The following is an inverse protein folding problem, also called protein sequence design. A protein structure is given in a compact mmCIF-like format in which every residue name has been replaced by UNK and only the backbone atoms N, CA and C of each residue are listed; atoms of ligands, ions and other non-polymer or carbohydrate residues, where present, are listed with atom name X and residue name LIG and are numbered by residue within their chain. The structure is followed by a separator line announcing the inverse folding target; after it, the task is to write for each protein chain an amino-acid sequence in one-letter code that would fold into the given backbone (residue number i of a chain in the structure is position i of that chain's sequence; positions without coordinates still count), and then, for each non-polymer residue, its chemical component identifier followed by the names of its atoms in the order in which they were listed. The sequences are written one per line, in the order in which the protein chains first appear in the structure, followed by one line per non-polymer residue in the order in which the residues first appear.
data_IF_523762438373
#
_entry.id   IF_523762438373
#
_cell.length_a   1.000
_cell.length_b   1.000
_cell.length_c   1.000
_cell.angle_alpha   90.00
_cell.angle_beta   90.00
_cell.angle_gamma   90.00
#
_symmetry.space_group_name_H-M   'P 1'
#
loop_
_entity.id
_entity.type
_entity.pdbx_description
1 polymer ?
#
# COMPACT_ATOMS: atom_id res chain seq x y z
N UNK A 1 -5.14 17.51 1.52
CA UNK A 1 -4.55 16.67 0.17
C UNK A 1 -4.41 15.18 1.00
N UNK A 2 -5.00 14.10 0.46
CA UNK A 2 -4.97 12.65 1.04
C UNK A 2 -3.99 11.74 0.58
N UNK A 3 -4.26 10.19 1.43
CA UNK A 3 -3.25 9.56 0.58
C UNK A 3 -3.56 8.92 -1.14
N UNK A 4 -5.26 9.18 -0.95
CA UNK A 4 -5.27 8.64 -2.42
C UNK A 4 -6.81 9.84 -2.95
N UNK A 5 -7.06 10.00 -3.99
CA UNK A 5 -8.13 10.78 -4.38
C UNK A 5 -8.02 11.96 -4.63
N UNK A 6 -6.57 12.36 -4.66
CA UNK A 6 -6.59 13.95 -5.42
C UNK A 6 -6.85 14.28 -6.35
N UNK A 7 -7.43 15.77 -6.99
CA UNK A 7 -7.59 16.15 -8.03
C UNK A 7 -7.23 15.47 -9.02
N UNK A 8 -6.41 14.86 -8.98
CA UNK A 8 -4.91 13.96 -10.44
C UNK A 8 -5.16 14.95 -11.07
N UNK A 9 -4.77 16.18 -10.75
CA UNK A 9 -4.53 17.65 -11.76
C UNK A 9 -2.74 17.49 -12.90
N UNK A 10 -2.43 16.31 -11.96
CA UNK A 10 -0.64 16.17 -12.28
C UNK A 10 0.16 16.98 -12.06
N UNK A 11 -0.10 18.07 -11.90
CA UNK A 11 0.87 19.51 -11.62
C UNK A 11 2.41 18.31 -10.85
N UNK A 12 2.13 18.07 -10.04
CA UNK A 12 3.44 17.83 -9.11
C UNK A 12 4.14 16.34 -9.67
N UNK A 13 3.90 15.96 -11.14
CA UNK A 13 4.99 14.96 -11.63
C UNK A 13 5.74 16.39 -12.79
N UNK A 14 5.50 16.99 -13.44
CA UNK A 14 6.29 18.24 -14.28
C UNK A 14 7.13 18.74 -13.46
N UNK A 15 6.78 19.31 -12.01
CA UNK A 15 7.30 20.21 -11.47
C UNK A 15 8.13 19.24 -10.65
N UNK A 16 8.33 18.09 -10.62
CA UNK A 16 9.05 17.35 -9.49
C UNK A 16 10.84 17.43 -10.53
N UNK A 17 11.74 18.22 -9.82
CA UNK A 17 12.98 18.22 -10.56
C UNK A 17 13.87 16.91 -10.70
N UNK A 18 13.45 15.83 -9.72
CA UNK A 18 14.11 14.66 -9.75
C UNK A 18 13.39 13.74 -10.25
N UNK A 19 12.30 13.74 -10.65
CA UNK A 19 10.94 12.79 -11.46
C UNK A 19 10.79 11.68 -10.40
N UNK A 20 10.36 12.16 -9.27
CA UNK A 20 10.22 11.09 -8.39
C UNK A 20 8.41 11.38 -7.99
N UNK A 21 7.52 12.25 -8.70
CA UNK A 21 6.32 11.46 -8.45
C UNK A 21 5.67 11.04 -9.62
N UNK A 22 5.21 10.03 -9.77
CA UNK A 22 4.36 9.22 -11.23
C UNK A 22 2.72 9.06 -10.93
N UNK A 23 2.27 8.82 -11.69
CA UNK A 23 0.87 7.86 -12.11
C UNK A 23 0.90 6.65 -11.32
N UNK A 24 0.21 6.39 -10.49
CA UNK A 24 -0.17 4.85 -9.67
C UNK A 24 -1.78 4.69 -10.29
N UNK A 25 -1.35 3.54 -10.99
CA UNK A 25 -2.57 2.65 -12.24
C UNK A 25 -3.53 1.99 -10.68
N UNK A 26 -4.23 2.71 -10.23
CA UNK A 26 -5.05 1.63 -9.29
C UNK A 26 -6.58 2.03 -10.15
N UNK A 27 -7.32 0.78 -10.64
CA UNK A 27 -8.22 0.93 -10.76
C UNK A 27 -9.50 1.73 -9.80
N UNK A 28 -10.62 2.40 -10.46
CA UNK A 28 -11.53 3.22 -9.85
C UNK A 28 -12.52 2.01 -9.03
N UNK A 29 -13.24 2.18 -8.08
CA UNK A 29 -13.98 1.02 -7.34
C UNK A 29 -13.98 1.48 -5.84
N UNK A 30 -15.04 0.74 -5.47
CA UNK A 30 -15.22 0.54 -3.57
C UNK A 30 -14.41 -0.95 -3.50
N UNK A 31 -13.81 -1.15 -2.30
CA UNK A 31 -13.00 -2.53 -1.65
C UNK A 31 -13.41 -2.46 -0.60
N UNK A 32 -14.13 -3.18 -0.10
CA UNK A 32 -14.87 -3.96 1.35
C UNK A 32 -13.77 -3.78 2.51
N UNK A 33 -14.04 -3.43 2.97
CA UNK A 33 -13.15 -2.98 4.68
C UNK A 33 -13.71 -3.83 5.62
N UNK A 34 -13.03 -5.21 6.26
CA UNK A 34 -13.46 -5.72 7.36
C UNK A 34 -12.58 -5.91 8.75
N UNK A 35 -13.24 -4.83 9.64
CA UNK A 35 -12.63 -5.09 10.71
C UNK A 35 -12.98 -6.51 11.42
N UNK A 36 -11.80 -7.13 11.97
CA UNK A 36 -12.13 -8.51 12.84
C UNK A 36 -11.95 -8.32 13.92
N UNK A 37 -12.30 -9.43 14.89
CA UNK A 37 -12.12 -9.55 16.71
C UNK A 37 -11.79 -11.08 16.47
N UNK A 38 -11.01 -11.12 18.03
CA UNK A 38 -10.85 -12.66 18.10
C UNK A 38 -11.67 -12.81 19.41
N UNK A 39 -12.34 -13.63 19.26
CA UNK A 39 -12.91 -13.93 21.14
C UNK A 39 -13.07 -15.77 21.23
N UNK A 40 -13.43 -15.78 22.71
CA UNK A 40 -13.31 -17.36 22.76
C UNK A 40 -14.31 -18.08 22.04
N UNK A 41 -14.99 -17.77 20.89
CA UNK A 41 -15.44 -18.85 19.99
C UNK A 41 -14.96 -18.79 18.47
N UNK A 42 -13.65 -17.71 18.43
CA UNK A 42 -13.12 -17.74 17.45
C UNK A 42 -12.72 -16.34 16.93
N UNK A 43 -12.61 -16.52 15.52
CA UNK A 43 -12.66 -14.93 15.09
C UNK A 43 -14.27 -14.51 14.64
N UNK A 44 -14.21 -13.40 14.49
CA UNK A 44 -15.85 -12.59 14.16
C UNK A 44 -15.69 -11.63 13.31
N UNK A 45 -16.03 -10.95 12.61
CA UNK A 45 -16.63 -9.45 11.68
C UNK A 45 -16.87 -8.86 12.28
N UNK A 46 -16.04 -7.98 13.28
CA UNK A 46 -16.99 -6.66 14.08
C UNK A 46 -17.70 -5.74 12.93
N UNK A 47 -17.20 -4.96 12.36
CA UNK A 47 -17.29 -4.48 11.47
C UNK A 47 -17.13 -4.61 10.03
N UNK A 48 -17.73 -3.90 9.38
CA UNK A 48 -17.86 -3.75 7.66
C UNK A 48 -17.98 -2.37 7.33
N UNK A 49 -17.23 -1.61 6.42
CA UNK A 49 -16.70 -0.35 5.74
C UNK A 49 -16.14 -0.46 4.41
N UNK A 50 -16.11 0.23 4.14
CA UNK A 50 -15.56 0.69 2.61
C UNK A 50 -14.48 1.64 2.34
N UNK A 51 -13.34 1.48 1.48
CA UNK A 51 -12.60 2.16 0.70
C UNK A 51 -13.13 2.25 -0.75
N UNK A 52 -13.20 3.77 -1.23
CA UNK A 52 -13.88 4.31 -2.36
C UNK A 52 -12.43 4.86 -3.09
N UNK A 53 -12.58 4.50 -4.09
CA UNK A 53 -11.35 4.83 -4.77
C UNK A 53 -12.05 5.94 -6.56
N UNK A 54 -12.38 7.19 -6.16
CA UNK A 54 -12.81 7.60 -7.48
C UNK A 54 -12.48 8.85 -8.61
N UNK A 55 -11.03 8.09 -8.29
CA UNK A 55 -10.40 8.80 -9.39
C UNK A 55 -9.39 7.92 -10.36
N UNK A 56 -9.47 7.93 -11.60
CA UNK A 56 -9.30 7.16 -12.66
C UNK A 56 -7.40 6.57 -12.36
N UNK A 57 -7.04 7.28 -11.64
CA UNK A 57 -5.14 6.67 -11.14
C UNK A 57 -5.24 7.69 -10.23
N UNK A 58 -4.12 7.19 -9.28
CA UNK A 58 -3.66 8.16 -8.59
C UNK A 58 -2.54 8.45 -8.29
N UNK A 59 -1.49 9.17 -7.42
CA UNK A 59 -0.37 9.72 -7.76
C UNK A 59 0.45 8.73 -6.18
N UNK A 60 2.07 8.43 -6.67
CA UNK A 60 2.40 7.84 -6.16
C UNK A 60 3.72 8.96 -6.14
N UNK A 61 5.09 8.93 -4.89
CA UNK A 61 5.99 9.41 -4.83
C UNK A 61 7.14 8.30 -4.78
N UNK A 62 8.11 8.42 -5.43
CA UNK A 62 9.60 7.28 -5.43
C UNK A 62 10.42 7.92 -4.34
N UNK A 63 10.69 7.50 -3.18
CA UNK A 63 11.34 8.15 -2.30
C UNK A 63 12.81 8.00 -2.85
N UNK A 64 13.60 7.11 -3.10
CA UNK A 64 14.51 7.11 -3.30
C UNK A 64 15.40 8.28 -4.92
N UNK A 65 13.95 8.53 -5.03
CA UNK A 65 14.93 9.83 -6.15
C UNK A 65 13.93 11.03 -5.82
N UNK A 66 12.98 11.52 -4.42
CA UNK A 66 12.88 12.30 -3.68
C UNK A 66 14.05 13.01 -2.79
N UNK A 67 14.66 14.18 -3.26
CA UNK A 67 15.23 14.96 -2.08
C UNK A 67 14.49 15.72 -1.17
N UNK A 68 13.06 15.46 -0.84
CA UNK A 68 12.09 16.36 -0.07
C UNK A 68 12.21 18.06 -0.39
N UNK A 69 12.47 18.51 -1.65
CA UNK A 69 12.84 20.43 -1.97
C UNK A 69 11.15 20.65 -1.80
N UNK A 70 10.39 19.94 -1.97
CA UNK A 70 8.72 20.90 -1.42
C UNK A 70 8.54 21.75 -2.75
N UNK A 71 9.28 21.36 -3.90
CA UNK A 71 8.92 21.92 -5.52
C UNK A 71 7.02 21.33 -5.53
N UNK A 72 7.06 20.07 -5.53
CA UNK A 72 5.33 19.93 -5.60
C UNK A 72 4.46 20.11 -4.66
N UNK A 73 4.76 20.71 -3.32
CA UNK A 73 3.61 21.59 -2.46
C UNK A 73 3.37 22.88 -2.86
N UNK A 74 3.93 23.49 -3.50
CA UNK A 74 4.24 25.36 -3.93
C UNK A 74 3.12 24.93 -5.52
N UNK A 75 2.68 23.76 -5.94
CA UNK A 75 2.47 24.11 -7.11
C UNK A 75 1.21 23.04 -6.61
N UNK A 76 1.08 22.23 -5.82
CA UNK A 76 -0.35 21.54 -5.32
C UNK A 76 -1.40 22.73 -5.04
N UNK A 77 -2.58 22.12 -5.52
CA UNK A 77 -3.85 23.14 -5.54
C UNK A 77 -4.60 22.49 -4.44
N UNK A 78 -4.06 21.80 -3.76
CA UNK A 78 -4.61 21.10 -2.34
C UNK A 78 -3.67 21.14 -1.59
N UNK A 79 -4.57 21.28 0.10
CA UNK A 79 -3.21 21.31 0.88
C UNK A 79 -2.51 20.38 1.27
N UNK A 80 -1.22 20.44 1.30
CA UNK A 80 -0.20 19.46 1.41
C UNK A 80 0.44 19.29 0.18
N UNK A 81 2.05 19.00 0.72
CA UNK A 81 2.79 18.39 -0.22
C UNK A 81 2.57 16.82 -0.78
N UNK A 82 2.40 17.08 -1.96
CA UNK A 82 2.84 15.03 -2.50
C UNK A 82 3.66 14.21 -1.90
N UNK A 83 4.69 14.84 -1.84
CA UNK A 83 6.32 14.29 -1.27
C UNK A 83 6.16 13.76 -0.23
N UNK A 84 5.21 14.25 1.20
CA UNK A 84 4.26 13.88 2.02
C UNK A 84 3.22 12.70 2.32
N UNK A 85 2.67 12.90 1.52
CA UNK A 85 1.28 12.58 1.84
C UNK A 85 0.54 11.09 0.94
N UNK A 86 1.45 11.12 -0.32
CA UNK A 86 1.21 10.56 -1.30
C UNK A 86 1.53 8.71 -1.03
N UNK A 87 1.08 8.17 -1.30
CA UNK A 87 2.26 6.89 -1.22
C UNK A 87 3.22 6.98 -1.93
N UNK A 88 4.37 6.17 -0.72
CA UNK A 88 6.02 6.31 -0.99
C UNK A 88 6.36 4.77 -1.45
N UNK A 89 7.02 4.72 -2.09
CA UNK A 89 7.43 3.67 -2.54
C UNK A 89 8.88 4.11 -2.59
N UNK A 90 9.59 2.67 -1.74
CA UNK A 90 10.95 2.65 -1.65
C UNK A 90 11.73 1.16 -2.37
N UNK A 91 12.50 1.67 -3.07
CA UNK A 91 13.50 0.86 -4.28
C UNK A 91 14.55 -0.54 -3.79
N UNK A 92 14.59 -0.42 -2.35
CA UNK A 92 15.01 -1.41 -1.15
C UNK A 92 14.96 -1.51 -0.02
N UNK A 93 14.95 -2.86 0.33
CA UNK A 93 14.57 -2.94 2.15
C UNK A 93 15.57 -1.76 2.78
N UNK A 94 17.05 -1.92 2.67
CA UNK A 94 17.72 -0.52 3.33
C UNK A 94 17.07 1.01 3.15
N UNK A 95 16.42 1.10 1.70
CA UNK A 95 16.18 2.41 1.99
C UNK A 95 14.75 2.79 3.03
N UNK A 96 14.02 1.91 2.89
CA UNK A 96 12.62 1.68 3.85
C UNK A 96 13.34 1.64 5.10
N UNK A 97 14.22 0.89 5.43
CA UNK A 97 14.79 1.39 7.23
C UNK A 97 15.34 2.30 7.10
N UNK A 98 16.17 2.76 6.39
CA UNK A 98 16.93 4.22 6.55
C UNK A 98 16.00 5.40 6.84
N UNK A 99 14.97 5.68 5.97
CA UNK A 99 13.77 6.42 6.24
C UNK A 99 12.56 6.23 7.05
N UNK A 100 12.87 5.45 8.10
CA UNK A 100 12.07 5.03 9.19
C UNK A 100 10.82 5.98 9.74
N UNK A 101 11.30 7.23 9.81
CA UNK A 101 10.72 8.32 9.90
C UNK A 101 9.37 8.48 9.01
N UNK A 102 9.55 7.53 7.70
CA UNK A 102 8.48 8.13 6.76
C UNK A 102 7.72 6.75 6.59
N UNK A 103 6.11 7.29 6.54
CA UNK A 103 5.51 6.15 6.03
C UNK A 103 5.48 5.88 4.23
N UNK A 104 5.11 4.50 4.11
CA UNK A 104 5.60 4.12 2.84
C UNK A 104 5.54 2.92 2.42
N UNK A 105 5.77 1.99 1.30
CA UNK A 105 5.72 0.49 0.77
C UNK A 105 7.40 0.11 0.14
N UNK A 106 7.73 -1.25 0.54
CA UNK A 106 8.59 -2.00 -0.01
C UNK A 106 7.81 -3.11 -0.66
N UNK A 107 8.11 -3.57 -1.64
CA UNK A 107 7.88 -4.69 -2.16
C UNK A 107 8.94 -5.58 -2.59
N UNK A 108 9.08 -6.40 -2.44
CA UNK A 108 9.96 -7.45 -2.36
C UNK A 108 9.66 -8.19 -3.31
N UNK A 109 9.40 -8.57 -4.12
CA UNK A 109 9.51 -9.89 -4.93
C UNK A 109 10.27 -11.20 -5.28
N UNK A 110 9.83 -12.24 -4.97
CA UNK A 110 10.49 -13.74 -5.20
C UNK A 110 10.12 -14.11 -6.47
N UNK A 111 11.60 -14.18 -7.52
CA UNK A 111 11.70 -14.68 -8.85
C UNK A 111 10.92 -16.05 -9.07
N UNK A 112 10.12 -16.81 -8.25
CA UNK A 112 10.01 -17.95 -8.71
C UNK A 112 8.66 -18.14 -9.66
N UNK A 113 7.91 -19.37 -9.87
CA UNK A 113 6.95 -19.29 -10.94
C UNK A 113 5.67 -19.25 -10.07
N UNK A 114 5.80 -19.16 -8.24
CA UNK A 114 4.92 -19.36 -7.69
C UNK A 114 4.24 -18.21 -6.74
N UNK A 115 4.07 -16.77 -7.83
CA UNK A 115 3.11 -15.48 -7.15
C UNK A 115 3.53 -15.12 -6.15
N UNK A 116 4.46 -15.32 -5.19
CA UNK A 116 4.99 -15.40 -4.20
C UNK A 116 5.44 -13.77 -3.95
N UNK A 117 5.00 -12.81 -2.97
CA UNK A 117 5.13 -11.65 -2.72
C UNK A 117 5.23 -11.33 -1.43
N UNK A 118 6.58 -10.75 -1.07
CA UNK A 118 5.97 -9.60 0.43
C UNK A 118 6.52 -8.14 0.00
N UNK A 119 4.77 -7.31 0.95
CA UNK A 119 4.82 -5.91 0.89
C UNK A 119 5.46 -6.18 2.35
N UNK A 120 6.05 -4.82 2.63
CA UNK A 120 6.47 -4.08 3.87
C UNK A 120 6.09 -2.94 3.78
N UNK A 121 5.05 -2.04 4.63
CA UNK A 121 4.87 -1.05 4.91
C UNK A 121 4.41 -0.14 6.44
N UNK A 122 4.80 0.95 6.01
CA UNK A 122 4.49 1.90 7.49
C UNK A 122 3.09 2.63 7.25
N UNK A 123 2.69 2.66 8.12
CA UNK A 123 1.03 3.38 8.52
C UNK A 123 1.27 4.36 9.71
N UNK A 124 1.06 5.96 9.80
CA UNK A 124 1.30 6.36 11.52
C UNK A 124 2.85 5.88 11.88
N UNK A 125 3.64 5.55 11.46
CA UNK A 125 4.71 5.19 12.06
C UNK A 125 5.00 3.44 12.52
N UNK A 126 3.30 3.10 12.46
CA UNK A 126 3.79 1.57 12.43
C UNK A 126 3.96 0.88 11.44
N UNK A 127 4.28 -0.37 11.44
CA UNK A 127 4.99 -1.58 10.27
C UNK A 127 3.88 -2.43 10.49
N UNK A 128 3.49 -3.23 9.25
CA UNK A 128 2.76 -3.84 8.53
C UNK A 128 3.49 -4.69 7.66
N UNK A 129 3.31 -6.33 7.64
CA UNK A 129 3.71 -6.78 6.57
C UNK A 129 2.83 -7.59 5.99
N UNK A 130 2.59 -8.31 4.67
CA UNK A 130 2.06 -9.27 4.17
C UNK A 130 2.69 -10.10 3.32
N UNK A 131 2.79 -11.52 3.36
CA UNK A 131 3.36 -12.07 2.78
C UNK A 131 2.09 -13.13 2.06
N UNK A 132 2.43 -13.43 0.84
CA UNK A 132 1.26 -13.96 -0.12
C UNK A 132 1.68 -15.08 -1.20
N UNK A 133 1.29 -15.83 -0.76
CA UNK A 133 2.15 -17.39 -1.58
C UNK A 133 0.30 -17.86 -2.27
N UNK A 134 0.45 -17.52 -3.67
CA UNK A 134 -1.11 -18.41 -4.46
C UNK A 134 -1.74 -17.76 -3.69
N UNK A 135 -3.12 -18.35 -3.23
CA UNK A 135 -4.27 -17.87 -2.29
C UNK A 135 -3.79 -17.24 -1.08
N UNK A 136 -3.06 -17.33 -0.37
CA UNK A 136 -2.52 -17.36 0.99
C UNK A 136 -1.94 -16.03 1.50
N UNK A 137 -2.47 -15.76 2.90
CA UNK A 137 -2.04 -14.37 2.89
C UNK A 137 -1.44 -14.50 4.41
N UNK A 138 -0.38 -13.92 4.79
CA UNK A 138 -0.44 -13.47 6.27
C UNK A 138 0.04 -12.41 6.69
N UNK A 139 -0.67 -11.80 7.37
CA UNK A 139 -0.57 -10.79 7.61
C UNK A 139 -0.72 -10.26 9.44
N UNK A 140 0.57 -9.27 9.35
CA UNK A 140 1.36 -8.80 10.11
C UNK A 140 0.90 -7.27 10.76
N UNK A 141 1.08 -7.07 12.11
CA UNK A 141 1.16 -5.61 12.03
C UNK A 141 1.32 -5.89 13.55
N UNK A 142 1.11 -4.60 14.45
CA UNK A 142 2.12 -4.13 15.59
C UNK A 142 1.61 -5.64 16.76
N UNK A 143 0.65 -5.86 16.81
CA UNK A 143 0.31 -6.36 17.61
C UNK A 143 -0.85 -7.91 17.34
N UNK A 144 -0.46 -8.34 15.98
CA UNK A 144 -1.17 -9.06 15.36
C UNK A 144 -0.60 -10.26 14.38
N UNK A 145 -0.44 -11.46 14.08
CA UNK A 145 -0.27 -11.94 12.88
C UNK A 145 -1.58 -12.83 12.63
N UNK A 146 -1.87 -12.38 11.76
CA UNK A 146 -3.12 -13.23 10.85
C UNK A 146 -2.86 -14.14 9.50
N UNK A 147 -3.47 -14.99 9.46
CA UNK A 147 -3.73 -15.64 8.40
C UNK A 147 -4.49 -16.01 7.28
N UNK A 148 -5.07 -16.00 6.45
CA UNK A 148 -6.46 -16.31 5.36
C UNK A 148 -6.21 -16.57 3.80
N UNK A 149 -7.17 -17.16 3.37
CA UNK A 149 -7.17 -17.19 1.70
C UNK A 149 -8.01 -15.27 1.75
N UNK A 150 -7.16 -15.41 0.61
CA UNK A 150 -7.69 -14.36 -0.35
C UNK A 150 -9.40 -13.72 -0.67
N UNK A 151 -9.21 -15.46 -0.90
CA UNK A 151 -10.92 -15.39 -1.35
C UNK A 151 -12.06 -15.35 -0.80
N UNK A 152 -12.03 -15.92 0.93
CA UNK A 152 -12.48 -15.92 1.60
C UNK A 152 -11.95 -15.49 2.85
N UNK A 153 -11.97 -14.45 3.58
CA UNK A 153 -11.37 -14.07 4.57
C UNK A 153 -11.71 -14.24 5.66
N UNK A 154 -13.22 -13.84 5.93
CA UNK A 154 -14.45 -13.89 6.59
C UNK A 154 -14.40 -15.68 7.22
N UNK A 155 -14.32 -16.37 6.45
CA UNK A 155 -14.41 -18.12 7.14
C UNK A 155 -12.98 -18.76 7.21
N UNK A 156 -11.69 -17.93 6.92
CA UNK A 156 -10.65 -18.98 6.73
C UNK A 156 -9.44 -17.94 7.72
N UNK A 157 -10.04 -16.51 8.03
CA UNK A 157 -8.53 -16.21 8.79
C UNK A 157 -8.72 -16.70 10.34
N UNK A 158 -7.10 -17.08 10.69
CA UNK A 158 -6.86 -17.50 11.55
C UNK A 158 -5.54 -16.62 12.64
N UNK A 159 -5.24 -17.15 13.60
CA UNK A 159 -3.69 -16.68 13.86
C UNK A 159 -4.18 -15.59 15.14
N UNK A 160 -2.82 -15.17 15.86
CA UNK A 160 -3.17 -14.50 17.18
C UNK A 160 -3.45 -12.93 17.02
N UNK A 161 -3.96 -11.83 17.72
CA UNK A 161 -4.26 -10.69 18.05
C UNK A 161 -4.29 -10.11 19.70
N UNK A 162 -4.23 -8.81 19.52
CA UNK A 162 -4.05 -8.51 20.75
C UNK A 162 -5.25 -7.45 21.02
N UNK A 163 -5.74 -6.60 19.89
CA UNK A 163 -6.86 -6.22 20.05
C UNK A 163 -7.52 -6.34 18.25
N UNK A 164 -8.53 -5.73 18.05
CA UNK A 164 -9.21 -5.56 16.50
C UNK A 164 -8.48 -5.52 15.42
N UNK A 165 -8.61 -6.35 14.46
CA UNK A 165 -7.73 -6.79 12.84
C UNK A 165 -8.78 -5.68 12.00
N UNK A 166 -8.10 -4.46 11.55
CA UNK A 166 -8.44 -3.97 10.80
C UNK A 166 -7.80 -4.46 9.40
N UNK A 167 -8.64 -4.68 7.96
CA UNK A 167 -8.09 -4.89 7.19
C UNK A 167 -7.54 -3.73 5.95
N UNK A 168 -7.96 -2.48 6.50
CA UNK A 168 -7.45 -1.63 5.57
C UNK A 168 -6.48 -1.13 4.70
N UNK A 169 -5.28 -1.58 5.97
CA UNK A 169 -4.20 -1.82 5.92
C UNK A 169 -3.83 -2.84 4.97
N UNK A 170 -4.54 -3.50 5.42
CA UNK A 170 -4.48 -4.80 4.21
C UNK A 170 -4.40 -4.56 2.56
N UNK A 171 -5.50 -4.03 2.54
CA UNK A 171 -6.32 -3.69 1.19
C UNK A 171 -5.15 -2.49 0.58
N UNK A 172 -5.13 -1.72 0.99
CA UNK A 172 -4.21 -0.92 0.70
C UNK A 172 -2.56 -1.46 0.05
N UNK A 173 -1.94 -2.15 0.93
CA UNK A 173 -1.00 -2.80 0.18
C UNK A 173 -0.94 -3.69 -0.56
N UNK A 174 -1.67 -4.49 -0.58
CA UNK A 174 -2.63 -5.47 -1.96
C UNK A 174 -2.57 -4.46 -3.22
N UNK A 175 -3.60 -3.30 -3.28
CA UNK A 175 -3.48 -2.58 -4.17
C UNK A 175 -2.20 -2.03 -4.91
N UNK A 176 -1.20 -1.78 -3.29
CA UNK A 176 0.18 -1.01 -3.86
C UNK A 176 1.02 -2.22 -4.88
N UNK A 177 0.80 -3.39 -4.34
CA UNK A 177 1.45 -4.53 -4.58
C UNK A 177 1.04 -4.81 -6.48
N UNK A 178 -0.91 -5.07 -6.19
CA UNK A 178 -1.14 -5.63 -7.47
C UNK A 178 -0.88 -4.01 -9.09
N UNK A 179 -0.75 -2.85 -8.44
CA UNK A 179 -0.31 -1.61 -9.10
C UNK A 179 0.99 -2.10 -9.45
N UNK A 180 2.12 -2.12 -8.85
CA UNK A 180 3.59 -2.17 -9.50
C UNK A 180 3.56 -3.55 -10.00
N UNK A 181 2.95 -4.89 -10.01
CA UNK A 181 2.96 -6.31 -10.60
C UNK A 181 2.60 -5.89 -12.16
N UNK A 182 1.62 -5.14 -12.32
CA UNK A 182 1.29 -4.76 -13.30
C UNK A 182 2.05 -4.00 -14.38
N UNK A 183 2.74 -2.86 -13.48
CA UNK A 183 3.75 -1.92 -14.23
C UNK A 183 4.63 -3.22 -14.54
N UNK A 184 5.68 -3.60 -13.42
CA UNK A 184 6.89 -4.60 -14.04
C UNK A 184 6.35 -5.58 -15.10
N UNK A 185 5.61 -6.18 -15.34
CA UNK A 185 5.43 -7.34 -16.57
C UNK A 185 4.44 -6.51 -17.81
N UNK A 186 5.05 -5.27 -17.80
CA UNK A 186 4.20 -4.39 -18.77
C UNK A 186 5.77 -3.85 -19.59
N UNK A 187 6.48 -4.00 -18.50
CA UNK A 187 7.97 -3.58 -19.03
C UNK A 187 8.66 -3.78 -20.25
N UNK A 188 8.76 -3.69 -21.39
CA UNK A 188 9.45 -4.11 -22.53
C UNK A 188 10.30 -5.11 -22.11
N UNK A 189 10.69 -6.13 -23.02
CA UNK A 189 11.83 -7.03 -22.72
C UNK A 189 12.25 -6.36 -23.84
N UNK A 190 13.95 -6.22 -23.85
CA UNK A 190 14.94 -5.39 -24.37
C UNK A 190 14.97 -6.16 -24.60
N UNK A 191 14.55 -6.57 -26.61
CA UNK A 191 15.29 -7.02 -27.44
C UNK A 191 16.68 -6.41 -28.20
#
# INVERSE_FOLDING_TARGET
LELFDCLTCDKCIPVCPNDANFVLKIPQGETEILEFENNKSGWSVNARSSLKLAKKYQIANFADFCNECGNCDIFCPEDGGPYLLKPRFFGSRETFQEFSYRDGFYIEHVETDDQASTVFSRFDGKEYRIEIEGNFVKYFGPDFEVRFSRDDPENTISGEAKNRVSFLNYEIMNMMRASYENTARRAPTTD
#
